data_IF_660217121120
#
_entry.id   IF_660217121120
#
_cell.length_a   1.000
_cell.length_b   1.000
_cell.length_c   1.000
_cell.angle_alpha   90.00
_cell.angle_beta   90.00
_cell.angle_gamma   90.00
#
_symmetry.space_group_name_H-M   'P 1'
#
loop_
_entity.id
_entity.type
_entity.pdbx_description
1 polymer ?
#
# COMPACT_ATOMS: atom_id res chain seq x y z
N UNK A 1 -20.46 -17.35 -0.05
CA UNK A 1 -20.38 -16.15 0.54
C UNK A 1 -18.72 -15.56 0.65
N UNK A 2 -18.59 -14.75 2.05
CA UNK A 2 -17.27 -14.35 2.36
C UNK A 2 -16.40 -14.81 3.12
N UNK A 3 -16.79 -15.66 3.55
CA UNK A 3 -16.32 -16.81 4.25
C UNK A 3 -14.86 -17.09 4.15
N UNK A 4 -14.25 -16.81 3.51
CA UNK A 4 -13.03 -17.25 2.68
C UNK A 4 -11.80 -16.09 2.82
N UNK A 5 -12.24 -14.87 3.09
CA UNK A 5 -11.62 -13.99 3.15
C UNK A 5 -12.08 -12.92 4.53
N UNK A 6 -12.90 -13.53 5.01
CA UNK A 6 -13.78 -12.31 6.04
C UNK A 6 -14.28 -13.44 7.30
N UNK A 7 -13.24 -13.93 8.34
CA UNK A 7 -13.78 -14.67 9.49
C UNK A 7 -12.61 -14.71 10.51
N UNK A 8 -12.45 -15.37 11.88
CA UNK A 8 -11.88 -14.76 12.75
C UNK A 8 -9.95 -15.02 12.75
N UNK A 9 -9.45 -16.03 11.81
CA UNK A 9 -8.59 -16.40 11.47
C UNK A 9 -7.93 -15.24 10.14
N UNK A 10 -8.82 -14.36 9.46
CA UNK A 10 -8.65 -13.30 8.53
C UNK A 10 -8.81 -11.68 9.11
N UNK A 11 -9.65 -11.98 10.47
CA UNK A 11 -10.18 -10.07 10.49
C UNK A 11 -8.78 -9.69 11.06
N UNK A 12 -7.66 -9.93 11.60
CA UNK A 12 -6.78 -8.89 11.89
C UNK A 12 -6.03 -8.15 10.73
N UNK A 13 -6.18 -8.97 9.41
CA UNK A 13 -5.59 -8.70 8.30
C UNK A 13 -5.89 -6.98 7.89
N UNK A 14 -7.48 -6.99 8.10
CA UNK A 14 -8.77 -5.98 7.92
C UNK A 14 -8.01 -4.71 8.64
N UNK A 15 -7.81 -5.46 9.80
CA UNK A 15 -7.77 -3.94 10.77
C UNK A 15 -6.28 -3.49 11.24
N UNK A 16 -5.50 -4.10 9.98
CA UNK A 16 -3.95 -3.42 9.87
C UNK A 16 -4.37 -2.63 8.61
N UNK A 17 -4.89 -3.26 7.82
CA UNK A 17 -4.98 -3.11 6.52
C UNK A 17 -5.67 -1.40 6.20
N UNK A 18 -6.68 -1.02 6.86
CA UNK A 18 -8.22 -0.11 6.64
C UNK A 18 -7.13 1.00 7.63
N UNK A 19 -6.73 1.42 8.12
CA UNK A 19 -5.84 2.53 8.75
C UNK A 19 -4.74 2.77 7.63
N UNK A 20 -3.91 2.35 7.20
CA UNK A 20 -2.83 3.04 6.11
C UNK A 20 -3.55 3.22 4.74
N UNK A 21 -4.96 1.97 4.36
CA UNK A 21 -5.58 2.83 3.00
C UNK A 21 -6.42 4.30 3.32
N UNK A 22 -6.86 4.10 4.41
CA UNK A 22 -7.41 5.73 4.80
C UNK A 22 -6.27 6.85 5.21
N UNK A 23 -4.78 6.41 5.46
CA UNK A 23 -3.89 7.46 5.42
C UNK A 23 -3.59 7.36 4.06
N UNK A 24 -2.97 6.56 3.33
CA UNK A 24 -2.72 6.59 2.09
C UNK A 24 -3.68 7.55 1.13
N UNK A 25 -5.14 7.68 1.18
CA UNK A 25 -5.93 8.17 0.59
C UNK A 25 -5.99 9.62 0.92
N UNK A 26 -5.93 9.73 2.18
CA UNK A 26 -5.96 11.82 3.18
C UNK A 26 -4.57 11.98 2.52
N UNK A 27 -3.22 11.38 2.32
CA UNK A 27 -1.77 11.66 1.08
C UNK A 27 -1.87 12.21 0.02
N UNK A 28 -2.81 11.37 -0.44
CA UNK A 28 -2.67 11.25 -1.86
C UNK A 28 -3.25 12.77 -2.93
N UNK A 29 -4.18 13.67 -2.31
CA UNK A 29 -4.05 15.14 -2.76
C UNK A 29 -2.64 16.08 -2.58
N UNK A 30 -1.68 16.31 -1.32
CA UNK A 30 -1.17 17.05 -0.95
C UNK A 30 0.30 16.19 -1.94
N UNK A 31 0.17 14.98 -2.22
CA UNK A 31 1.32 14.05 -2.70
C UNK A 31 1.55 14.48 -4.13
N UNK A 32 0.29 14.21 -4.84
CA UNK A 32 0.09 14.22 -6.19
C UNK A 32 0.26 16.11 -6.80
N UNK A 33 0.20 16.92 -5.58
CA UNK A 33 0.65 18.35 -5.89
C UNK A 33 2.17 18.40 -5.76
N UNK A 34 2.82 17.90 -5.24
CA UNK A 34 3.91 17.55 -5.28
C UNK A 34 5.20 16.50 -6.04
N UNK A 35 5.50 17.01 -7.02
CA UNK A 35 6.10 16.28 -8.03
C UNK A 35 7.55 15.83 -7.32
N UNK A 36 7.88 16.49 -6.57
CA UNK A 36 8.87 15.34 -5.54
C UNK A 36 8.49 14.13 -4.74
N UNK A 37 7.41 14.00 -4.65
CA UNK A 37 7.23 12.43 -4.26
C UNK A 37 6.66 12.01 -4.62
N UNK A 38 6.71 11.96 -6.39
CA UNK A 38 6.04 11.05 -7.49
C UNK A 38 6.47 9.68 -6.91
N UNK A 39 7.58 9.59 -7.10
CA UNK A 39 8.49 7.88 -6.96
C UNK A 39 7.94 7.42 -5.67
N UNK A 40 7.64 8.12 -4.43
CA UNK A 40 7.23 7.63 -2.92
C UNK A 40 5.74 7.49 -3.59
N UNK A 41 4.95 8.29 -3.94
CA UNK A 41 3.89 8.11 -4.05
C UNK A 41 3.20 6.53 -4.67
N UNK A 42 3.90 6.45 -6.01
CA UNK A 42 3.70 5.27 -6.74
C UNK A 42 3.94 4.12 -5.86
N UNK A 43 5.14 3.90 -5.41
CA UNK A 43 5.49 2.78 -4.58
C UNK A 43 4.73 2.53 -3.21
N UNK A 44 4.18 3.52 -2.87
CA UNK A 44 3.30 3.64 -1.76
C UNK A 44 1.42 2.92 -2.32
N UNK A 45 1.56 3.63 -3.42
CA UNK A 45 0.69 2.51 -3.81
C UNK A 45 0.60 1.29 -4.22
N UNK A 46 1.85 0.67 -4.91
CA UNK A 46 2.02 -0.61 -5.48
C UNK A 46 1.81 -1.50 -3.84
N UNK A 47 2.61 -0.83 -3.03
CA UNK A 47 2.72 -1.90 -1.20
C UNK A 47 0.97 -1.49 -0.89
N UNK A 48 0.22 -1.04 -1.29
CA UNK A 48 -1.58 -0.72 -0.88
C UNK A 48 -1.76 -1.72 -1.98
N UNK A 49 -1.83 -1.89 -2.86
CA UNK A 49 -2.52 -2.78 -4.39
C UNK A 49 -1.80 -4.41 -3.40
N UNK A 50 -0.62 -4.48 -3.45
CA UNK A 50 -0.21 -5.55 -2.79
C UNK A 50 -0.91 -6.04 -1.71
N UNK A 51 -0.48 -5.60 -0.37
CA UNK A 51 -1.45 -5.57 0.88
C UNK A 51 -3.05 -5.96 0.92
N UNK A 52 -3.61 -5.27 -0.66
CA UNK A 52 -4.71 -5.04 -1.24
C UNK A 52 -5.10 -6.42 -1.19
N UNK A 53 -4.46 -7.39 -1.99
CA UNK A 53 -4.60 -9.17 -2.69
C UNK A 53 -5.14 -9.75 -2.18
N UNK A 54 -6.28 -10.17 -2.54
CA UNK A 54 -7.15 -11.11 -1.86
C UNK A 54 -6.83 -12.74 -1.77
N UNK A 55 -5.35 -13.30 -2.07
CA UNK A 55 -5.00 -14.60 -2.17
C UNK A 55 -4.70 -14.46 -0.86
N UNK A 56 -4.17 -13.58 0.56
CA UNK A 56 -3.29 -13.13 1.60
C UNK A 56 -4.72 -13.61 2.30
N UNK A 57 -5.98 -13.37 2.62
CA UNK A 57 -6.82 -14.15 3.30
C UNK A 57 -7.09 -15.20 3.00
N UNK A 58 -7.22 -15.94 1.32
CA UNK A 58 -8.06 -17.09 0.91
C UNK A 58 -6.51 -17.67 1.56
N UNK A 59 -5.26 -17.44 0.99
CA UNK A 59 -4.15 -18.89 1.61
C UNK A 59 -3.88 -19.05 2.80
N UNK A 60 -4.25 -17.90 3.80
CA UNK A 60 -4.77 -18.41 5.15
C UNK A 60 -5.50 -19.37 5.45
N UNK A 61 -7.04 -18.94 4.78
CA UNK A 61 -8.43 -19.53 5.36
C UNK A 61 -8.05 -21.27 4.99
N UNK A 62 -6.88 -21.67 3.50
CA UNK A 62 -6.84 -22.83 3.30
C UNK A 62 -6.47 -23.96 3.77
N UNK A 63 -4.90 -22.88 4.57
CA UNK A 63 -3.66 -23.89 5.37
C UNK A 63 -2.77 -24.13 4.33
N UNK A 64 -2.71 -24.03 2.78
CA UNK A 64 -1.72 -23.97 2.44
C UNK A 64 -0.25 -23.39 2.49
N UNK A 65 -0.46 -22.61 3.11
CA UNK A 65 0.54 -21.36 3.50
C UNK A 65 0.60 -20.43 3.86
N UNK A 66 -0.28 -20.54 5.13
CA UNK A 66 -0.49 -19.33 5.84
C UNK A 66 0.18 -18.77 6.54
N UNK A 67 1.63 -18.81 7.09
CA UNK A 67 3.06 -18.36 7.20
C UNK A 67 3.27 -17.46 6.35
N UNK A 68 3.75 -17.36 5.25
CA UNK A 68 3.96 -17.09 3.88
C UNK A 68 3.16 -16.12 3.40
N UNK A 69 1.59 -16.38 3.60
CA UNK A 69 0.93 -15.50 3.13
C UNK A 69 0.94 -14.27 4.21
N UNK A 70 1.00 -14.93 5.30
CA UNK A 70 0.81 -13.91 6.50
C UNK A 70 1.95 -12.58 6.63
N UNK A 71 3.35 -13.30 6.34
CA UNK A 71 4.28 -12.42 6.07
C UNK A 71 4.43 -11.53 4.84
N UNK A 72 3.82 -11.82 4.22
CA UNK A 72 3.61 -10.87 2.88
C UNK A 72 2.42 -9.88 3.14
N UNK A 73 1.62 -10.41 3.53
CA UNK A 73 0.65 -9.27 4.10
C UNK A 73 1.44 -7.91 4.78
N UNK A 74 1.73 -8.57 5.95
CA UNK A 74 2.49 -7.65 6.75
C UNK A 74 4.04 -7.17 6.37
N UNK A 75 4.53 -7.69 5.64
CA UNK A 75 5.63 -7.19 5.03
C UNK A 75 5.26 -5.84 3.95
N UNK A 76 3.78 -6.15 3.41
CA UNK A 76 3.27 -4.91 2.57
C UNK A 76 2.72 -3.62 3.28
N UNK A 77 2.49 -4.17 4.25
CA UNK A 77 2.25 -3.04 5.32
C UNK A 77 2.54 -2.48 5.76
N UNK A 78 3.97 -2.77 5.81
CA UNK A 78 5.61 -2.25 6.81
C UNK A 78 5.56 -1.63 5.44
N UNK A 79 6.16 -1.81 4.91
CA UNK A 79 6.35 -0.88 3.52
C UNK A 79 5.71 0.20 3.00
N UNK A 80 4.51 0.50 3.48
CA UNK A 80 3.43 1.32 3.04
C UNK A 80 3.23 2.02 4.24
N UNK A 81 3.53 2.02 5.43
CA UNK A 81 3.40 2.55 6.83
C UNK A 81 4.72 3.31 6.35
N UNK A 82 5.85 3.07 6.22
CA UNK A 82 7.05 3.57 5.76
C UNK A 82 7.23 4.74 5.39
N UNK A 83 6.57 4.76 4.18
CA UNK A 83 6.44 5.83 2.90
C UNK A 83 5.45 6.95 3.19
N UNK A 84 3.97 6.46 4.03
CA UNK A 84 2.92 7.28 4.62
C UNK A 84 3.61 8.41 5.46
N UNK A 85 4.90 8.75 5.97
CA UNK A 85 5.19 10.18 6.98
C UNK A 85 5.24 11.31 5.66
N UNK A 86 6.11 10.78 4.33
CA UNK A 86 6.52 11.60 3.52
C UNK A 86 5.37 12.58 2.94
N UNK A 87 4.60 11.49 2.76
CA UNK A 87 3.17 11.62 1.74
C UNK A 87 2.39 12.48 2.78
N UNK A 88 2.26 12.57 4.34
CA UNK A 88 1.99 12.99 4.83
C UNK A 88 2.15 14.39 5.27
N UNK A 89 3.65 14.90 4.68
CA UNK A 89 4.23 16.28 5.01
C UNK A 89 5.17 16.10 5.97
N UNK A 90 4.84 15.42 6.86
CA UNK A 90 5.66 15.24 7.97
C UNK A 90 7.16 14.39 8.34
N UNK A 91 7.55 13.40 7.26
CA UNK A 91 8.38 12.69 7.23
C UNK A 91 9.71 13.29 6.47
N UNK A 92 10.91 12.11 6.60
CA UNK A 92 12.13 12.92 5.59
C UNK A 92 11.60 12.22 4.46
N UNK A 93 12.23 13.38 3.72
CA UNK A 93 11.60 12.89 2.20
C UNK A 93 13.03 12.10 1.42
N UNK A 94 14.41 12.26 2.26
CA UNK A 94 15.35 11.50 1.66
C UNK A 94 15.42 9.97 1.90
N UNK A 95 14.72 9.85 3.10
CA UNK A 95 14.50 8.19 3.91
C UNK A 95 13.44 7.86 3.25
N UNK A 96 12.45 8.60 2.78
CA UNK A 96 11.42 7.90 2.42
C UNK A 96 11.81 7.22 0.41
N UNK A 97 12.71 8.46 -0.31
CA UNK A 97 13.23 8.36 -1.37
C UNK A 97 13.85 6.74 -1.61
N UNK A 98 15.12 7.12 -0.95
CA UNK A 98 15.93 5.50 -0.68
C UNK A 98 14.55 4.19 -0.16
N UNK A 99 13.90 4.74 0.41
CA UNK A 99 12.94 3.05 0.73
C UNK A 99 12.18 2.94 -0.13
N UNK A 100 11.81 3.78 -1.26
CA UNK A 100 10.75 3.53 -2.17
C UNK A 100 11.88 2.98 -3.35
N UNK A 101 12.97 3.48 -3.84
CA UNK A 101 13.84 3.29 -4.51
C UNK A 101 14.63 1.49 -4.05
N UNK A 102 14.34 0.94 -2.88
CA UNK A 102 14.67 -0.64 -2.30
C UNK A 102 13.50 -1.04 -2.59
N UNK A 103 12.48 -0.61 -2.27
CA UNK A 103 11.15 -1.27 -2.44
C UNK A 103 11.24 -1.84 -4.12
N UNK A 104 11.31 -0.64 -4.70
CA UNK A 104 11.10 -0.81 -6.06
C UNK A 104 12.26 -2.07 -6.84
N UNK A 105 12.92 -2.28 -6.31
CA UNK A 105 14.21 -3.88 -6.77
C UNK A 105 13.15 -5.41 -6.64
N UNK A 106 12.04 -5.39 -5.89
CA UNK A 106 11.22 -6.81 -5.16
C UNK A 106 9.83 -6.64 -5.62
N UNK A 107 9.10 -5.49 -5.58
CA UNK A 107 7.81 -4.52 -5.54
C UNK A 107 7.41 -3.67 -6.42
N UNK A 108 7.82 -3.93 -7.93
CA UNK A 108 7.80 -2.98 -8.75
C UNK A 108 6.22 -3.45 -10.06
N UNK A 109 5.85 -4.09 -9.91
CA UNK A 109 4.32 -3.97 -10.47
C UNK A 109 3.95 -2.87 -11.03
N UNK A 110 2.77 -2.73 -12.02
CA UNK A 110 2.18 -1.11 -12.51
C UNK A 110 3.37 -0.27 -12.44
N UNK A 111 4.18 0.29 -13.77
CA UNK A 111 5.09 1.33 -14.00
C UNK A 111 4.87 2.75 -14.29
N UNK A 112 3.47 2.66 -14.09
CA UNK A 112 2.96 3.98 -13.96
C UNK A 112 1.47 4.03 -13.49
N UNK A 113 1.29 4.93 -12.27
CA UNK A 113 0.41 5.22 -11.53
C UNK A 113 -0.17 6.18 -10.78
N UNK A 114 0.55 7.39 -11.52
CA UNK A 114 0.31 9.06 -11.65
C UNK A 114 -1.11 9.53 -11.28
N UNK A 115 -1.48 8.86 -13.20
CA UNK A 115 -2.79 8.99 -13.42
C UNK A 115 -3.67 8.37 -12.92
N UNK A 116 -4.17 6.71 -12.52
CA UNK A 116 -4.97 6.36 -12.35
C UNK A 116 -5.33 6.90 -10.76
N UNK A 117 -4.47 7.09 -9.89
CA UNK A 117 -4.40 7.75 -8.26
C UNK A 117 -5.07 8.91 -8.99
N UNK A 118 -4.44 9.84 -9.73
CA UNK A 118 -5.60 11.55 -9.93
C UNK A 118 -6.60 10.89 -10.01
N UNK A 119 -7.15 9.95 -11.67
CA UNK A 119 -8.59 9.87 -11.53
C UNK A 119 -9.18 8.78 -10.36
N UNK A 120 -8.61 7.96 -9.68
CA UNK A 120 -9.46 7.29 -8.64
C UNK A 120 -9.82 8.24 -7.25
N UNK A 121 -8.83 9.44 -7.15
CA UNK A 121 -9.27 10.62 -5.97
C UNK A 121 -10.08 11.51 -6.27
N UNK A 122 -10.81 11.46 -7.53
CA UNK A 122 -11.91 12.39 -7.48
C UNK A 122 -11.17 13.93 -7.59
N UNK A 123 -9.49 14.15 -7.99
CA UNK A 123 -9.19 15.27 -8.00
C UNK A 123 -9.10 15.37 -9.61
N UNK A 124 -9.25 16.67 -9.88
CA UNK A 124 -9.41 17.45 -10.97
C UNK A 124 -8.20 17.09 -11.61
N UNK A 125 -7.92 17.05 -12.98
CA UNK A 125 -6.66 16.40 -13.53
C UNK A 125 -6.18 18.38 -13.84
N UNK A 126 -4.93 18.35 -13.34
CA UNK A 126 -4.00 19.96 -13.79
C UNK A 126 -4.00 20.04 -15.18
#
# INVERSE_FOLDING_TARGET
>A
DFSKWLNDETAWTWERLWPLEERFWNAVPGALADGGLNAVLEQAARELLLAQSSDWQFIISTGAAGDYASRRFVEHCNALAELLPALEGWGDRDQAHAAADRLRQVDDPFPDLLGALAAASDLPAS
#
